data_IF_485539377849
#
_entry.id   IF_485539377849
#
_cell.length_a   1.000
_cell.length_b   1.000
_cell.length_c   1.000
_cell.angle_alpha   90.00
_cell.angle_beta   90.00
_cell.angle_gamma   90.00
#
_symmetry.space_group_name_H-M   'P 1'
#
loop_
_entity.id
_entity.type
_entity.pdbx_description
1 polymer ?
#
# COMPACT_ATOMS: atom_id res chain seq x y z
N UNK A 1 4.03 -9.81 -11.45
CA UNK A 1 3.28 -8.91 -11.73
C UNK A 1 3.93 -7.78 -13.19
N UNK A 2 3.04 -7.76 -13.75
CA UNK A 2 2.73 -6.79 -15.03
C UNK A 2 2.16 -5.51 -14.44
N UNK A 3 3.11 -4.56 -13.92
CA UNK A 3 2.79 -3.15 -13.95
C UNK A 3 2.00 -2.42 -14.48
N UNK A 4 0.97 -1.67 -14.63
CA UNK A 4 0.37 -0.82 -15.45
C UNK A 4 1.53 0.35 -15.33
N UNK A 5 1.08 0.87 -17.01
CA UNK A 5 2.16 1.61 -17.39
C UNK A 5 2.00 3.32 -17.03
N UNK A 6 1.54 3.85 -16.00
CA UNK A 6 1.21 4.85 -15.33
C UNK A 6 2.62 5.74 -15.15
N UNK A 7 2.36 6.93 -15.92
CA UNK A 7 3.60 8.10 -15.69
C UNK A 7 4.29 7.88 -14.42
N UNK A 8 5.49 7.44 -13.78
CA UNK A 8 6.07 7.53 -12.70
C UNK A 8 6.10 9.03 -12.09
N UNK A 9 6.24 9.77 -13.41
CA UNK A 9 6.55 11.20 -12.78
C UNK A 9 4.73 11.86 -12.23
N UNK A 10 3.79 11.69 -13.00
CA UNK A 10 2.70 12.32 -12.40
C UNK A 10 2.61 11.27 -10.96
N UNK A 11 2.67 9.96 -10.36
CA UNK A 11 2.74 9.49 -9.32
C UNK A 11 3.27 10.15 -8.21
N UNK A 12 4.81 10.55 -8.71
CA UNK A 12 5.90 10.96 -8.05
C UNK A 12 5.50 12.58 -7.00
N UNK A 13 4.72 13.54 -8.65
CA UNK A 13 4.24 14.63 -8.45
C UNK A 13 3.20 14.66 -7.57
N UNK A 14 2.31 13.57 -7.17
CA UNK A 14 1.22 13.46 -6.70
C UNK A 14 1.38 13.29 -5.50
N UNK A 15 1.94 12.30 -4.79
CA UNK A 15 2.59 11.81 -3.92
C UNK A 15 3.46 13.16 -2.85
N UNK A 16 4.18 13.65 -3.64
CA UNK A 16 5.24 15.19 -3.50
C UNK A 16 4.08 15.87 -2.91
N UNK A 17 2.25 16.31 -3.31
CA UNK A 17 1.58 17.10 -3.04
C UNK A 17 1.10 16.60 -2.17
N UNK A 18 0.52 15.22 -1.75
CA UNK A 18 0.28 14.51 -0.20
C UNK A 18 1.04 14.94 0.43
N UNK A 19 2.35 15.25 0.79
CA UNK A 19 3.45 15.06 1.52
C UNK A 19 3.06 16.44 2.45
N UNK A 20 2.95 17.41 1.39
CA UNK A 20 2.48 19.11 1.87
C UNK A 20 1.14 19.15 2.83
N UNK A 21 0.35 18.05 2.43
CA UNK A 21 -1.24 18.26 3.64
C UNK A 21 -1.10 17.28 4.25
N UNK A 22 -0.06 16.22 4.40
CA UNK A 22 0.47 15.71 5.70
C UNK A 22 0.52 16.27 6.98
N UNK A 23 -0.75 15.27 8.39
CA UNK A 23 -0.36 15.92 9.87
C UNK A 23 0.61 15.55 9.87
N UNK A 24 1.38 16.34 10.99
CA UNK A 24 2.49 15.46 11.89
C UNK A 24 1.56 14.74 12.88
N UNK A 25 2.56 13.82 13.39
CA UNK A 25 4.07 13.88 12.73
C UNK A 25 4.43 13.11 11.57
N UNK A 26 3.36 12.91 10.86
CA UNK A 26 3.85 11.62 9.67
C UNK A 26 4.30 12.67 8.80
N UNK A 27 4.34 14.03 8.37
CA UNK A 27 4.53 15.06 7.39
C UNK A 27 6.12 14.73 7.47
N UNK A 28 6.41 14.74 8.32
CA UNK A 28 8.00 14.87 9.06
C UNK A 28 8.67 13.89 8.65
N UNK A 29 7.75 12.59 9.29
CA UNK A 29 8.75 11.26 8.94
C UNK A 29 8.92 10.76 7.40
N UNK A 30 7.76 11.42 6.89
CA UNK A 30 7.79 10.99 5.35
C UNK A 30 8.63 12.04 4.39
N UNK A 31 8.68 12.99 5.14
CA UNK A 31 9.61 14.30 4.41
C UNK A 31 11.02 13.74 4.55
N UNK A 32 11.49 13.95 5.66
CA UNK A 32 12.89 13.20 5.39
C UNK A 32 12.98 12.21 4.87
N UNK A 33 12.02 10.51 4.69
CA UNK A 33 12.85 10.06 3.89
C UNK A 33 12.55 10.24 2.30
N UNK A 34 11.41 11.10 1.94
CA UNK A 34 11.00 10.65 0.67
C UNK A 34 12.17 11.63 -0.12
N UNK A 35 12.57 12.36 0.56
CA UNK A 35 14.18 13.37 0.27
C UNK A 35 15.23 12.46 -0.32
N UNK A 36 15.37 11.14 0.30
CA UNK A 36 16.51 10.02 -0.15
C UNK A 36 16.07 9.87 -1.54
N UNK A 37 16.92 10.13 -2.09
CA UNK A 37 16.57 9.11 -3.66
C UNK A 37 16.40 7.86 -3.68
N UNK A 38 16.61 6.70 -2.68
CA UNK A 38 16.97 5.44 -3.43
C UNK A 38 15.26 5.04 -2.35
N UNK A 39 14.92 5.98 -1.57
CA UNK A 39 13.65 5.76 -0.81
C UNK A 39 12.43 5.87 -1.38
N UNK A 40 12.69 7.15 -2.40
CA UNK A 40 11.51 7.65 -3.14
C UNK A 40 11.60 6.66 -4.31
N UNK A 41 12.15 6.46 -4.93
CA UNK A 41 12.59 5.44 -6.05
C UNK A 41 11.72 3.82 -5.41
N UNK A 42 12.44 3.57 -4.49
CA UNK A 42 11.76 2.15 -3.84
C UNK A 42 10.25 2.40 -3.37
N UNK A 43 9.68 3.11 -2.89
CA UNK A 43 8.27 3.50 -2.36
C UNK A 43 7.55 3.46 -3.99
N UNK A 44 7.90 4.42 -4.75
CA UNK A 44 7.11 4.72 -6.36
C UNK A 44 7.16 3.04 -6.96
N UNK A 45 8.27 2.15 -6.51
CA UNK A 45 8.43 1.23 -7.87
C UNK A 45 7.74 0.02 -7.19
N UNK A 46 7.68 -0.16 -5.48
CA UNK A 46 7.28 -1.05 -5.02
C UNK A 46 5.66 -0.92 -3.71
N UNK A 47 5.44 -0.04 -3.66
CA UNK A 47 4.54 0.54 -3.00
C UNK A 47 3.49 1.38 -4.04
N UNK A 48 3.51 2.22 -4.50
CA UNK A 48 3.02 3.62 -5.21
C UNK A 48 2.42 2.73 -6.45
N UNK A 49 3.29 1.98 -7.40
CA UNK A 49 2.83 1.63 -8.70
C UNK A 49 2.21 0.37 -8.54
N UNK A 50 2.06 -0.86 -8.11
CA UNK A 50 1.39 -1.87 -7.83
C UNK A 50 -0.28 -1.40 -6.89
N UNK A 51 0.10 -0.36 -6.17
CA UNK A 51 -1.35 0.10 -5.49
C UNK A 51 -2.16 0.62 -6.83
N UNK A 52 -1.22 1.92 -8.10
CA UNK A 52 -2.03 2.12 -8.81
C UNK A 52 -2.75 1.02 -9.97
N UNK A 53 -2.01 -0.26 -10.17
CA UNK A 53 -2.02 -0.92 -10.88
C UNK A 53 -3.50 -2.00 -10.03
N UNK A 54 -3.97 -1.73 -9.31
CA UNK A 54 -4.80 -2.99 -8.50
C UNK A 54 -6.19 -1.64 -8.49
N UNK A 55 -5.42 -0.03 -8.01
CA UNK A 55 -6.80 0.35 -8.60
C UNK A 55 -7.31 0.80 -10.01
N UNK A 56 -6.65 0.64 -10.70
CA UNK A 56 -6.84 0.76 -12.36
C UNK A 56 -7.26 -0.20 -12.91
N UNK A 57 -6.95 -1.27 -12.99
CA UNK A 57 -7.01 -2.38 -13.11
C UNK A 57 -7.91 -3.16 -12.74
N UNK A 58 -7.66 -3.44 -11.63
CA UNK A 58 -8.66 -4.00 -10.62
C UNK A 58 -9.96 -3.96 -10.73
N UNK A 59 -10.61 -3.16 -11.70
CA UNK A 59 -11.99 -3.11 -12.33
C UNK A 59 -12.58 -3.81 -13.16
N UNK A 60 -11.38 -4.19 -13.96
CA UNK A 60 -11.59 -5.29 -15.20
C UNK A 60 -10.90 -6.36 -14.84
N UNK A 61 -10.46 -6.93 -13.83
CA UNK A 61 -10.22 -7.91 -13.28
C UNK A 61 -11.68 -9.07 -12.26
N UNK A 62 -11.64 -10.13 -12.70
CA UNK A 62 -12.17 -11.28 -11.94
C UNK A 62 -11.60 -11.12 -10.26
N UNK A 63 -12.58 -11.86 -9.52
CA UNK A 63 -11.95 -12.12 -8.29
C UNK A 63 -10.87 -12.69 -7.59
N UNK A 64 -10.06 -13.61 -8.39
CA UNK A 64 -9.25 -14.43 -8.53
C UNK A 64 -7.80 -13.75 -8.75
N UNK A 65 -7.69 -13.04 -9.94
CA UNK A 65 -7.18 -12.60 -10.78
C UNK A 65 -6.28 -11.57 -9.39
N UNK A 66 -7.69 -10.47 -8.79
CA UNK A 66 -7.09 -9.36 -7.75
C UNK A 66 -6.85 -9.89 -6.64
N UNK A 67 -7.11 -10.99 -6.36
CA UNK A 67 -6.54 -11.49 -5.11
C UNK A 67 -5.24 -11.96 -5.25
N UNK A 68 -4.64 -12.62 -6.54
CA UNK A 68 -3.66 -12.92 -6.49
C UNK A 68 -2.58 -11.97 -6.52
N UNK A 69 -3.06 -10.98 -7.69
CA UNK A 69 -2.40 -9.93 -7.61
C UNK A 69 -1.82 -9.01 -6.26
N UNK A 70 -3.42 -9.07 -5.67
CA UNK A 70 -2.98 -8.49 -4.08
C UNK A 70 -2.30 -9.66 -3.44
N UNK A 71 -2.38 -10.83 -3.42
CA UNK A 71 -1.40 -12.16 -2.66
C UNK A 71 0.42 -11.54 -2.76
N UNK A 72 0.70 -11.43 -4.91
CA UNK A 72 1.92 -11.26 -4.74
C UNK A 72 2.55 -9.46 -4.01
N UNK A 73 1.43 -8.67 -3.92
CA UNK A 73 1.81 -7.21 -3.70
C UNK A 73 2.24 -7.55 -1.97
N UNK A 74 3.23 -8.26 -1.52
CA UNK A 74 3.45 -9.01 -0.28
C UNK A 74 4.27 -7.47 0.34
N UNK A 75 3.97 -6.41 0.50
CA UNK A 75 4.41 -4.96 1.34
C UNK A 75 3.71 -4.42 2.62
N UNK A 76 4.97 -4.30 3.27
CA UNK A 76 4.29 -3.73 4.28
C UNK A 76 4.33 -1.95 4.52
N UNK A 77 3.51 -1.43 5.47
CA UNK A 77 3.37 0.26 5.22
C UNK A 77 3.87 0.85 6.78
N UNK A 78 4.52 2.32 6.58
CA UNK A 78 4.24 2.84 7.53
C UNK A 78 3.36 3.81 7.91
N UNK A 79 2.55 4.20 8.93
CA UNK A 79 1.86 5.14 9.11
C UNK A 79 1.33 6.00 8.11
N UNK A 80 3.32 6.65 8.34
CA UNK A 80 2.97 8.15 6.71
C UNK A 80 2.88 7.47 5.75
N UNK A 81 3.30 6.19 5.45
CA UNK A 81 3.04 5.91 3.87
C UNK A 81 1.68 5.26 3.76
N UNK A 82 1.01 4.86 4.67
CA UNK A 82 -0.83 4.86 4.97
C UNK A 82 -1.22 5.77 4.44
N UNK A 83 -1.32 7.11 5.69
CA UNK A 83 -1.85 8.00 5.13
C UNK A 83 -1.35 9.15 3.45
N UNK A 84 -0.42 8.72 2.90
CA UNK A 84 -0.03 9.45 1.41
C UNK A 84 -1.16 8.55 0.68
N UNK A 85 -1.19 7.41 1.10
CA UNK A 85 -1.30 6.06 -0.44
C UNK A 85 -3.18 6.23 0.00
N UNK A 86 -3.84 6.68 1.48
CA UNK A 86 -5.18 5.84 1.10
C UNK A 86 -5.69 7.15 0.14
N UNK A 87 -5.61 8.07 -0.15
CA UNK A 87 -6.42 9.06 -0.40
C UNK A 87 -6.41 8.57 -1.71
N UNK A 88 -5.40 8.12 -2.55
CA UNK A 88 -5.30 7.42 -3.82
C UNK A 88 -5.91 5.96 -4.02
N UNK A 89 -6.71 5.33 -2.81
CA UNK A 89 -7.83 4.51 -2.86
C UNK A 89 -9.03 5.26 -2.83
N UNK A 90 -9.32 5.98 -1.73
CA UNK A 90 -10.59 6.77 -2.03
C UNK A 90 -11.07 7.78 -3.21
N UNK A 91 -10.23 7.71 -3.93
CA UNK A 91 -10.46 8.77 -5.12
C UNK A 91 -10.28 10.28 -5.14
N UNK A 92 -9.33 10.55 -4.41
CA UNK A 92 -9.12 11.82 -4.17
C UNK A 92 -7.82 12.01 -4.93
N UNK A 93 -7.59 13.09 -5.88
CA UNK A 93 -7.15 13.96 -7.21
C UNK A 93 -6.66 12.71 -8.36
N UNK A 94 -5.47 12.44 -8.50
CA UNK A 94 -4.91 12.01 -9.29
C UNK A 94 -5.65 10.21 -9.84
N UNK A 95 -5.95 9.41 -9.10
CA UNK A 95 -6.65 8.61 -9.27
C UNK A 95 -8.32 8.68 -9.53
N UNK A 96 -8.80 9.52 -9.40
CA UNK A 96 -10.33 9.99 -9.16
C UNK A 96 -10.57 9.70 -10.98
N UNK A 97 -10.74 9.43 -11.63
CA UNK A 97 -11.35 9.37 -12.79
C UNK A 97 -10.72 7.39 -13.01
N UNK A 98 -9.82 7.21 -12.25
CA UNK A 98 -9.33 5.89 -12.81
C UNK A 98 -9.66 4.43 -12.00
N UNK A 99 -10.51 5.44 -10.63
CA UNK A 99 -11.21 4.46 -9.81
C UNK A 99 -12.64 4.17 -10.45
N UNK A 100 -13.57 5.06 -11.27
CA UNK A 100 -14.38 4.97 -11.81
C UNK A 100 -15.09 3.65 -12.28
N UNK A 101 -15.80 2.90 -11.68
CA UNK A 101 -16.27 1.81 -11.32
C UNK A 101 -15.21 0.57 -10.85
N UNK A 102 -14.23 0.86 -10.04
CA UNK A 102 -13.70 -0.09 -8.64
C UNK A 102 -14.62 -0.45 -6.90
N UNK A 103 -15.16 -1.48 -7.47
CA UNK A 103 -15.87 -2.13 -6.61
C UNK A 103 -15.54 -1.42 -4.94
N UNK A 104 -16.30 -1.25 -4.05
CA UNK A 104 -16.18 -0.26 -2.92
C UNK A 104 -15.36 -1.73 -2.17
N UNK A 105 -15.94 -3.28 -2.08
CA UNK A 105 -15.18 -4.21 -1.46
C UNK A 105 -13.84 -4.32 -1.49
N UNK A 106 -13.50 -4.41 -2.77
CA UNK A 106 -11.65 -3.88 -3.39
C UNK A 106 -11.61 -2.62 -3.08
N UNK A 107 -11.75 -1.56 -3.11
CA UNK A 107 -10.78 -0.56 -2.25
C UNK A 107 -11.12 -0.69 -0.79
N UNK A 108 -11.93 -1.13 0.35
CA UNK A 108 -11.38 -1.54 1.21
C UNK A 108 -10.59 -2.72 1.83
N UNK A 109 -10.46 -3.65 0.74
CA UNK A 109 -9.43 -4.42 0.66
C UNK A 109 -7.99 -4.16 0.92
N UNK A 110 -8.02 -2.81 -0.09
CA UNK A 110 -7.15 -2.21 -0.67
C UNK A 110 -6.28 -1.39 0.31
N UNK A 111 -7.43 -0.72 1.24
CA UNK A 111 -7.33 0.34 2.69
C UNK A 111 -6.98 -0.89 3.37
N UNK A 112 -7.48 -2.03 3.89
CA UNK A 112 -6.86 -2.84 4.85
C UNK A 112 -5.35 -2.92 5.26
N UNK A 113 -5.10 -3.65 3.22
CA UNK A 113 -3.48 -3.92 3.21
C UNK A 113 -2.72 -3.02 3.39
N UNK A 114 -3.16 -1.66 3.31
CA UNK A 114 -2.18 -0.23 3.55
C UNK A 114 -1.77 -0.30 4.77
N UNK A 115 -3.36 -0.47 5.83
CA UNK A 115 -2.65 -0.53 7.49
C UNK A 115 -1.95 -2.11 7.52
N UNK A 116 -1.60 -2.72 6.71
CA UNK A 116 -0.64 -3.62 7.21
C UNK A 116 0.92 -3.56 7.74
N UNK A 117 1.09 -3.87 9.07
CA UNK A 117 2.32 -3.48 9.51
C UNK A 117 3.65 -4.23 9.53
N UNK A 118 4.96 -3.75 8.96
CA UNK A 118 6.50 -4.52 9.23
C UNK A 118 6.00 -4.73 10.69
N UNK A 119 6.02 -6.70 11.26
CA UNK A 119 6.03 -7.07 12.07
C UNK A 119 4.37 -7.58 12.12
N UNK A 120 3.89 -7.39 11.83
CA UNK A 120 2.52 -8.17 11.94
C UNK A 120 2.70 -9.68 10.70
N UNK A 121 3.17 -10.40 11.60
CA UNK A 121 3.44 -11.65 11.80
C UNK A 121 2.22 -12.66 12.28
N UNK A 122 1.33 -13.22 11.63
CA UNK A 122 0.01 -14.06 12.37
C UNK A 122 0.95 -14.35 13.85
N UNK A 123 -0.29 -14.05 14.72
CA UNK A 123 0.66 -15.13 16.14
C UNK A 123 0.91 -16.57 15.81
N UNK A 124 2.08 -16.32 15.88
CA UNK A 124 2.76 -17.89 15.76
C UNK A 124 2.66 -18.57 16.96
N UNK A 125 1.81 -19.79 16.90
CA UNK A 125 1.02 -20.94 17.53
C UNK A 125 2.42 -21.00 18.70
N UNK A 126 1.42 -20.70 19.97
CA UNK A 126 2.36 -20.92 21.17
C UNK A 126 2.75 -22.46 20.97
N UNK A 127 4.51 -22.27 20.84
CA UNK A 127 5.31 -23.46 21.01
C UNK A 127 5.26 -23.82 22.15
N UNK A 128 4.42 -24.90 22.11
CA UNK A 128 4.03 -25.85 23.17
C UNK A 128 5.20 -25.91 24.14
N UNK A 129 5.80 -25.63 25.35
CA UNK A 129 6.44 -25.66 26.14
C UNK A 129 6.80 -27.19 27.06
N UNK A 130 8.00 -27.83 27.16
CA UNK A 130 8.41 -29.38 26.83
C UNK A 130 7.62 -29.59 27.90
N UNK A 131 6.84 -30.65 28.35
CA UNK A 131 6.42 -31.24 29.12
C UNK A 131 7.37 -31.87 29.97
N UNK A 132 7.98 -31.31 31.16
CA UNK A 132 8.88 -31.77 32.48
C UNK A 132 7.64 -32.82 33.12
N UNK A 133 8.48 -34.14 32.51
CA UNK A 133 7.87 -35.31 33.59
C UNK A 133 8.66 -35.33 34.96
N UNK A 134 8.19 -34.81 35.99
CA UNK A 134 8.23 -35.27 37.58
C UNK A 134 7.41 -36.10 38.48
N UNK A 135 7.44 -37.55 37.78
CA UNK A 135 6.76 -37.66 39.14
C UNK A 135 8.11 -39.46 39.25
#
# INVERSE_FOLDING_TARGET
MKLFKFPAAALEKAIHKRLLTLASPHREWFAERWQQKPYRKAFVERKAMPLVTLVSKGKTWDDATFNEVLAEWDVTFHEAETEVLSPLVQGDGLLQLMQKNLPAERAAVLLERLRRRPGDVAPAAPTAAPADPND
#
